data_IF_215600429499
#
_entry.id   IF_215600429499
#
_cell.length_a   1.000
_cell.length_b   1.000
_cell.length_c   1.000
_cell.angle_alpha   90.00
_cell.angle_beta   90.00
_cell.angle_gamma   90.00
#
_symmetry.space_group_name_H-M   'P 1'
#
loop_
_entity.id
_entity.type
_entity.pdbx_description
1 polymer ?
#
# COMPACT_ATOMS: atom_id res chain seq x y z
N UNK A 1 9.65 14.29 -11.01
CA UNK A 1 10.40 13.56 -9.80
C UNK A 1 10.39 12.44 -10.19
N UNK A 2 11.32 11.53 -9.90
CA UNK A 2 11.17 9.97 -10.07
C UNK A 2 10.48 9.52 -8.89
N UNK A 3 9.75 8.66 -8.35
CA UNK A 3 9.58 7.56 -7.38
C UNK A 3 10.35 5.70 -8.02
N UNK A 4 10.72 5.20 -6.88
CA UNK A 4 11.15 4.25 -6.82
C UNK A 4 10.86 3.26 -5.74
N UNK A 5 10.97 2.31 -5.67
CA UNK A 5 10.76 0.74 -4.59
C UNK A 5 12.01 0.27 -4.71
N UNK A 6 12.77 -0.43 -3.19
CA UNK A 6 13.67 -0.99 -2.91
C UNK A 6 13.00 -2.49 -2.66
N UNK A 7 14.18 -3.48 -2.35
CA UNK A 7 14.63 -4.95 -1.45
C UNK A 7 15.19 -4.72 -1.02
N UNK A 8 15.14 -4.59 0.02
CA UNK A 8 16.35 -4.31 1.29
C UNK A 8 16.38 -5.80 2.74
N UNK A 9 17.26 -5.98 3.35
CA UNK A 9 17.57 -6.57 4.61
C UNK A 9 17.25 -6.01 5.17
N UNK A 10 16.52 -6.25 6.81
CA UNK A 10 16.18 -5.06 8.01
C UNK A 10 17.26 -5.21 8.52
N UNK A 11 18.18 -5.34 8.82
CA UNK A 11 19.85 -5.34 9.78
C UNK A 11 20.58 -4.25 8.51
N UNK A 12 20.07 -3.20 7.53
CA UNK A 12 20.86 -2.60 6.21
C UNK A 12 20.36 -1.67 6.47
N UNK A 13 19.52 -1.22 7.45
CA UNK A 13 18.51 0.19 7.38
C UNK A 13 19.06 1.08 8.49
N UNK A 14 18.87 2.68 8.09
CA UNK A 14 19.10 3.00 9.52
C UNK A 14 18.27 4.38 9.25
N UNK A 15 18.05 5.28 10.60
CA UNK A 15 17.16 6.44 10.11
C UNK A 15 17.51 7.61 8.80
N UNK A 16 19.19 7.80 9.08
CA UNK A 16 19.99 8.51 7.76
C UNK A 16 19.71 8.17 6.92
N UNK A 17 20.16 6.89 6.23
CA UNK A 17 19.69 6.03 5.04
C UNK A 17 18.43 6.28 4.40
N UNK A 18 17.66 6.27 5.44
CA UNK A 18 16.02 5.80 5.43
C UNK A 18 15.69 7.56 5.06
N UNK A 19 15.82 8.77 5.83
CA UNK A 19 15.50 9.73 5.09
C UNK A 19 16.37 10.58 4.24
N UNK A 20 17.17 9.93 3.44
CA UNK A 20 18.01 10.19 2.13
C UNK A 20 17.38 9.21 0.99
N UNK A 21 17.22 7.58 1.25
CA UNK A 21 16.26 7.36 0.19
C UNK A 21 14.65 8.22 0.12
N UNK A 22 14.30 8.49 0.95
CA UNK A 22 12.90 9.07 0.95
C UNK A 22 13.22 10.43 0.27
N UNK A 23 14.23 11.27 0.38
CA UNK A 23 14.39 13.01 -0.25
C UNK A 23 14.83 12.68 -2.15
N UNK A 24 15.54 11.06 -2.03
CA UNK A 24 16.02 10.78 -3.66
C UNK A 24 14.41 10.45 -4.24
N UNK A 25 13.30 10.12 -3.43
CA UNK A 25 12.19 9.26 -4.08
C UNK A 25 11.80 7.64 -3.82
N UNK A 26 12.06 7.51 -3.13
CA UNK A 26 11.81 6.04 -2.24
C UNK A 26 10.51 6.38 -1.75
N UNK A 27 9.72 5.38 -2.06
CA UNK A 27 8.30 5.50 -1.95
C UNK A 27 7.94 4.00 -1.16
N UNK A 28 8.77 3.24 -1.12
CA UNK A 28 8.03 1.64 -0.70
C UNK A 28 9.91 1.32 -0.70
N UNK A 29 10.14 0.38 0.81
CA UNK A 29 10.98 -0.87 0.62
C UNK A 29 10.00 -2.27 1.29
N UNK A 30 10.61 -2.93 0.16
CA UNK A 30 10.09 -4.64 0.70
C UNK A 30 11.09 -5.27 1.48
N UNK A 31 11.02 -6.06 2.76
CA UNK A 31 11.94 -6.86 3.57
C UNK A 31 11.23 -8.49 3.60
N UNK A 32 12.77 -9.17 3.59
CA UNK A 32 12.06 -10.51 3.69
C UNK A 32 12.23 -10.59 5.04
N UNK A 33 11.00 -10.76 6.19
CA UNK A 33 10.66 -11.26 7.58
C UNK A 33 10.72 -12.75 7.71
N UNK A 34 10.17 -13.22 6.34
CA UNK A 34 9.81 -14.82 6.24
C UNK A 34 8.85 -15.56 7.31
N UNK A 35 9.11 -15.28 8.42
CA UNK A 35 8.16 -15.66 9.59
C UNK A 35 8.64 -15.40 10.92
N UNK A 36 7.19 -15.71 11.70
CA UNK A 36 7.46 -14.94 13.03
C UNK A 36 7.93 -15.91 13.69
N UNK A 37 8.06 -17.57 13.18
CA UNK A 37 8.35 -18.25 14.11
C UNK A 37 10.11 -18.39 14.08
N UNK A 38 11.23 -18.21 14.92
CA UNK A 38 12.28 -18.05 15.25
C UNK A 38 12.96 -20.02 14.16
N UNK A 39 12.15 -21.07 14.67
CA UNK A 39 12.43 -22.08 13.86
C UNK A 39 12.24 -22.42 12.77
N UNK A 40 11.54 -21.38 12.11
CA UNK A 40 11.38 -21.73 10.94
C UNK A 40 12.23 -20.22 10.11
N UNK A 41 12.17 -19.94 10.82
CA UNK A 41 13.55 -18.70 10.07
C UNK A 41 15.06 -19.19 10.41
N UNK A 42 15.11 -19.88 11.32
CA UNK A 42 16.42 -20.72 10.82
C UNK A 42 16.32 -21.57 10.23
N UNK A 43 15.50 -22.54 9.89
CA UNK A 43 15.48 -23.32 9.15
C UNK A 43 15.58 -22.85 7.57
N UNK A 44 14.98 -21.99 7.04
CA UNK A 44 15.47 -20.93 5.95
C UNK A 44 16.51 -20.08 5.98
N UNK A 45 17.49 -20.45 7.33
CA UNK A 45 19.10 -19.58 6.74
C UNK A 45 18.82 -18.30 7.00
N UNK A 46 17.63 -17.38 8.01
CA UNK A 46 17.65 -16.45 8.06
C UNK A 46 17.73 -15.94 9.15
N UNK A 47 19.51 -15.46 9.03
CA UNK A 47 20.20 -14.64 10.17
C UNK A 47 19.28 -12.88 10.64
N UNK A 48 18.35 -13.40 10.86
CA UNK A 48 17.50 -12.20 11.53
C UNK A 48 16.79 -12.30 12.63
N UNK A 49 17.05 -11.30 13.28
CA UNK A 49 15.72 -11.05 14.78
C UNK A 49 14.85 -10.30 14.83
N UNK A 50 14.06 -10.26 15.68
CA UNK A 50 12.73 -9.87 15.70
C UNK A 50 12.76 -7.97 16.24
N UNK A 51 13.85 -8.09 16.82
CA UNK A 51 13.96 -6.65 17.29
C UNK A 51 14.72 -6.13 16.18
N UNK A 52 15.70 -6.37 15.27
CA UNK A 52 15.62 -6.41 14.20
C UNK A 52 14.85 -5.73 12.80
N UNK A 53 13.54 -6.95 12.93
CA UNK A 53 12.66 -6.77 12.19
C UNK A 53 11.37 -5.12 12.94
N UNK A 54 11.56 -5.34 13.58
CA UNK A 54 10.33 -4.30 14.88
C UNK A 54 11.40 -2.57 14.23
N UNK A 55 12.69 -2.46 14.64
CA UNK A 55 13.20 -1.77 14.40
C UNK A 55 13.44 -1.12 12.62
N UNK A 56 13.53 -2.19 12.01
CA UNK A 56 13.66 -1.62 10.46
C UNK A 56 12.05 -0.91 10.19
N UNK A 57 11.03 -1.56 10.34
CA UNK A 57 9.74 -1.58 10.10
C UNK A 57 9.38 0.16 10.50
N UNK A 58 9.83 0.26 11.75
CA UNK A 58 9.37 1.84 12.90
C UNK A 58 10.44 2.82 11.99
N UNK A 59 11.55 2.47 11.30
CA UNK A 59 12.42 3.78 10.89
C UNK A 59 11.89 3.96 9.64
N UNK A 60 11.60 2.90 8.79
CA UNK A 60 11.16 2.77 7.35
C UNK A 60 9.41 3.91 7.30
N UNK A 61 8.95 3.45 8.04
CA UNK A 61 7.54 4.04 8.16
C UNK A 61 7.60 5.62 8.62
N UNK A 62 8.52 5.32 9.81
CA UNK A 62 8.82 6.72 10.15
C UNK A 62 9.16 7.99 9.38
N UNK A 63 10.05 7.33 8.40
CA UNK A 63 10.55 8.27 7.47
C UNK A 63 9.67 8.60 6.54
N UNK A 64 8.13 7.90 6.39
CA UNK A 64 7.37 8.21 5.24
C UNK A 64 7.40 7.47 4.20
N UNK A 65 8.36 6.06 4.51
CA UNK A 65 8.40 5.27 3.26
C UNK A 65 6.94 4.27 3.08
N UNK A 66 6.53 3.06 3.06
CA UNK A 66 5.69 2.30 2.92
C UNK A 66 6.63 0.82 3.37
N UNK A 67 6.96 0.78 4.02
CA UNK A 67 7.67 -0.77 4.66
C UNK A 67 6.39 -1.89 4.14
N UNK A 68 6.78 -2.96 2.81
CA UNK A 68 6.29 -4.05 2.94
C UNK A 68 6.72 -5.17 3.88
N UNK A 69 6.23 -6.21 4.16
CA UNK A 69 6.75 -7.60 4.46
C UNK A 69 6.53 -8.55 3.54
N UNK A 70 7.88 -9.62 3.69
CA UNK A 70 7.75 -10.79 2.54
C UNK A 70 7.76 -12.26 3.59
N UNK A 71 6.56 -12.68 3.31
CA UNK A 71 6.42 -14.33 4.20
C UNK A 71 6.11 -15.09 3.71
N UNK A 72 6.68 -16.30 3.89
CA UNK A 72 7.10 -17.52 3.51
C UNK A 72 6.20 -18.40 4.03
N UNK A 73 5.48 -19.68 4.05
CA UNK A 73 4.46 -20.39 4.66
C UNK A 73 4.50 -21.56 3.82
N UNK A 74 4.34 -23.09 4.53
CA UNK A 74 4.31 -24.50 3.48
C UNK A 74 5.86 -24.46 4.02
N UNK A 75 6.14 -24.64 4.98
CA UNK A 75 7.84 -24.90 5.58
C UNK A 75 8.02 -26.32 6.07
N UNK A 76 8.82 -26.31 6.48
CA UNK A 76 9.35 -27.48 6.97
C UNK A 76 9.04 -27.74 8.38
N UNK A 77 7.78 -28.23 8.80
CA UNK A 77 7.88 -28.25 10.33
C UNK A 77 6.67 -27.15 10.63
N UNK A 78 5.97 -26.42 9.72
CA UNK A 78 5.18 -25.40 9.78
C UNK A 78 3.97 -26.10 10.90
N UNK A 79 3.44 -25.22 11.38
CA UNK A 79 2.22 -25.26 12.40
C UNK A 79 1.41 -24.22 12.70
N UNK A 80 -0.12 -24.82 13.17
CA UNK A 80 -0.73 -23.68 13.58
C UNK A 80 0.20 -22.35 15.05
N UNK A 81 1.04 -22.95 15.50
CA UNK A 81 1.77 -21.92 16.42
C UNK A 81 2.71 -21.33 15.50
N UNK A 82 3.52 -21.84 14.65
CA UNK A 82 4.30 -21.29 14.12
C UNK A 82 3.82 -20.33 13.30
N UNK A 83 2.65 -19.97 12.40
CA UNK A 83 1.62 -19.44 11.94
C UNK A 83 1.19 -18.55 12.87
N UNK A 84 0.68 -18.39 13.94
CA UNK A 84 0.32 -17.50 15.54
C UNK A 84 1.62 -16.83 15.48
N UNK A 85 2.68 -17.27 15.80
CA UNK A 85 3.89 -16.61 15.74
C UNK A 85 4.08 -15.27 14.38
N UNK A 86 3.87 -15.80 13.51
CA UNK A 86 3.87 -14.94 12.54
C UNK A 86 3.04 -13.85 12.36
N UNK A 87 1.65 -14.08 12.92
CA UNK A 87 0.34 -13.17 13.47
C UNK A 87 0.80 -12.51 14.22
N UNK A 88 1.42 -12.93 15.51
CA UNK A 88 1.68 -11.54 16.26
C UNK A 88 2.81 -10.95 15.81
N UNK A 89 3.99 -11.36 14.93
CA UNK A 89 4.99 -10.44 14.68
C UNK A 89 4.16 -9.09 13.70
N UNK A 90 3.55 -9.91 13.21
CA UNK A 90 2.41 -9.00 12.08
C UNK A 90 1.94 -7.72 12.68
N UNK A 91 1.55 -8.46 14.15
CA UNK A 91 0.58 -7.33 14.80
C UNK A 91 1.38 -5.72 15.43
N UNK A 92 2.84 -6.32 15.77
CA UNK A 92 3.80 -5.80 16.22
C UNK A 92 4.43 -4.64 15.45
N UNK A 93 4.48 -5.39 14.08
CA UNK A 93 5.00 -4.42 12.85
C UNK A 93 4.29 -3.90 12.27
N UNK A 94 3.35 -4.21 12.32
CA UNK A 94 2.15 -3.22 11.29
C UNK A 94 2.16 -2.99 9.71
N UNK A 95 2.58 -4.18 9.15
CA UNK A 95 3.05 -3.59 7.59
C UNK A 95 1.96 -3.08 6.70
N UNK A 96 2.35 -1.67 6.29
CA UNK A 96 1.36 -1.42 4.98
C UNK A 96 1.31 -2.15 4.21
N UNK A 97 2.22 -2.89 3.42
CA UNK A 97 1.83 -3.59 2.70
C UNK A 97 2.54 -5.08 2.73
N UNK A 98 1.87 -6.25 2.55
CA UNK A 98 2.42 -7.48 3.07
C UNK A 98 2.17 -8.80 1.72
N UNK A 99 3.28 -9.50 1.37
CA UNK A 99 2.83 -10.71 0.67
C UNK A 99 3.59 -12.09 1.43
N UNK A 100 2.51 -13.08 0.87
CA UNK A 100 2.47 -14.37 1.69
C UNK A 100 3.04 -15.39 0.49
N UNK A 101 4.22 -15.81 0.69
CA UNK A 101 4.55 -16.77 -0.57
C UNK A 101 4.79 -18.27 -0.05
N UNK A 102 3.87 -19.07 -0.81
CA UNK A 102 4.03 -20.33 -0.16
C UNK A 102 5.84 -20.99 -0.87
N UNK A 103 6.21 -21.59 0.56
CA UNK A 103 8.09 -22.16 -0.32
C UNK A 103 7.91 -22.81 -1.35
N UNK A 104 8.65 -22.61 -2.23
CA UNK A 104 8.88 -23.08 -3.40
C UNK A 104 10.34 -23.57 -3.54
N UNK A 105 10.85 -24.91 -3.91
CA UNK A 105 12.11 -25.24 -4.14
C UNK A 105 12.71 -24.88 -5.35
N UNK A 106 14.04 -24.05 -5.24
CA UNK A 106 14.69 -23.45 -6.33
C UNK A 106 15.96 -24.22 -6.75
N UNK A 107 16.49 -24.77 -7.64
CA UNK A 107 18.07 -25.54 -8.00
C UNK A 107 18.91 -24.34 -7.45
N UNK A 108 19.97 -25.36 -6.32
CA UNK A 108 20.92 -24.89 -6.41
C UNK A 108 20.43 -24.42 -4.73
N UNK A 109 19.51 -25.17 -4.37
CA UNK A 109 19.18 -24.67 -2.79
C UNK A 109 19.66 -26.14 -1.99
N UNK A 110 20.16 -26.43 -0.56
CA UNK A 110 19.59 -27.07 -0.07
C UNK A 110 18.38 -28.29 -0.20
N UNK A 111 17.57 -27.53 0.05
CA UNK A 111 16.31 -27.49 0.07
C UNK A 111 15.85 -28.84 -1.60
N UNK A 112 16.39 -27.93 -2.37
CA UNK A 112 16.33 -29.07 -3.71
C UNK A 112 17.34 -30.02 -3.80
N UNK A 113 18.14 -29.87 -3.34
CA UNK A 113 19.38 -31.17 -3.09
C UNK A 113 18.58 -32.31 -2.24
N UNK A 114 18.05 -32.01 -1.22
CA UNK A 114 17.06 -32.97 -0.27
C UNK A 114 15.80 -33.72 -0.84
N UNK A 115 15.21 -32.75 -1.85
CA UNK A 115 14.01 -33.05 -3.00
C UNK A 115 14.59 -33.87 -3.59
N UNK A 116 15.79 -33.76 -4.58
CA UNK A 116 16.35 -34.86 -5.35
C UNK A 116 16.49 -36.30 -4.55
N UNK A 117 16.97 -36.37 -3.48
CA UNK A 117 17.66 -37.52 -2.61
C UNK A 117 16.37 -38.31 -2.18
N UNK A 118 15.14 -37.76 -1.60
CA UNK A 118 14.18 -37.97 -1.36
C UNK A 118 13.12 -38.50 -2.58
N UNK A 119 12.88 -37.97 -3.35
CA UNK A 119 12.19 -38.56 -4.70
C UNK A 119 13.17 -39.43 -5.82
N UNK A 120 14.26 -39.21 -5.97
CA UNK A 120 14.88 -40.21 -7.24
C UNK A 120 15.13 -39.31 -7.89
N UNK A 121 14.60 -37.74 -7.85
CA UNK A 121 14.79 -36.96 -9.55
C UNK A 121 15.23 -36.08 -9.66
N UNK A 122 15.89 -36.26 -10.92
CA UNK A 122 17.03 -34.98 -11.12
C UNK A 122 16.86 -33.85 -12.01
N UNK A 123 17.91 -33.06 -12.43
CA UNK A 123 17.47 -31.70 -13.15
C UNK A 123 16.72 -32.00 -14.17
N UNK A 124 16.95 -32.77 -14.74
CA UNK A 124 15.64 -33.56 -15.98
C UNK A 124 14.56 -33.01 -15.68
N UNK A 125 13.88 -32.53 -14.69
CA UNK A 125 12.54 -32.28 -14.17
C UNK A 125 12.49 -31.31 -14.51
N UNK A 126 13.41 -30.12 -14.84
CA UNK A 126 13.04 -28.67 -15.81
C UNK A 126 13.31 -28.44 -17.34
N UNK A 127 12.91 -29.93 -17.58
CA UNK A 127 13.08 -29.93 -19.23
C UNK A 127 11.77 -30.23 -19.88
N UNK A 128 11.51 -30.60 -18.96
CA UNK A 128 9.44 -30.30 -18.80
C UNK A 128 9.01 -28.95 -18.29
N UNK A 129 7.68 -28.44 -19.07
CA UNK A 129 7.57 -27.02 -18.53
C UNK A 129 7.25 -27.13 -16.71
N UNK A 130 7.48 -26.72 -16.36
CA UNK A 130 7.18 -26.71 -14.57
C UNK A 130 7.54 -24.76 -14.79
N UNK A 131 6.26 -24.52 -13.64
CA UNK A 131 6.55 -23.21 -12.90
C UNK A 131 7.47 -23.03 -11.68
N UNK A 132 6.61 -23.92 -10.41
CA UNK A 132 7.33 -24.10 -9.41
C UNK A 132 7.30 -25.39 -8.99
N UNK A 133 7.69 -25.56 -7.92
CA UNK A 133 7.95 -26.79 -7.17
C UNK A 133 7.78 -26.09 -6.03
N UNK A 134 5.97 -26.13 -5.52
CA UNK A 134 6.23 -25.78 -3.86
C UNK A 134 6.42 -27.23 -2.79
N UNK A 135 7.46 -26.60 -2.05
CA UNK A 135 7.56 -28.30 -0.73
C UNK A 135 6.47 -28.56 -0.20
N UNK A 136 5.61 -27.89 0.42
CA UNK A 136 4.71 -29.10 0.84
C UNK A 136 3.96 -29.97 -0.24
N UNK A 137 3.99 -30.13 -1.37
CA UNK A 137 3.91 -30.98 -2.04
C UNK A 137 4.63 -31.95 -2.43
N UNK A 138 5.63 -31.79 -1.91
CA UNK A 138 7.10 -33.17 -1.87
C UNK A 138 7.11 -33.67 -0.27
N UNK A 139 6.57 -32.82 0.61
CA UNK A 139 6.50 -33.48 1.92
C UNK A 139 5.60 -34.28 2.38
N UNK A 140 5.51 -35.69 2.79
CA UNK A 140 4.32 -36.04 3.02
C UNK A 140 4.00 -35.42 4.55
N UNK A 141 4.91 -35.36 5.55
CA UNK A 141 4.38 -35.00 6.96
C UNK A 141 3.46 -33.12 6.68
N UNK A 142 3.42 -32.67 5.73
CA UNK A 142 3.05 -31.45 4.97
C UNK A 142 1.28 -32.04 4.79
N UNK A 143 -0.21 -31.74 5.27
CA UNK A 143 -1.57 -31.66 4.63
C UNK A 143 -1.20 -30.41 4.07
N UNK A 144 -1.67 -30.66 2.36
CA UNK A 144 -1.60 -29.59 1.54
C UNK A 144 -3.23 -28.30 1.85
N UNK A 145 -4.17 -29.31 2.45
CA UNK A 145 -5.18 -29.10 2.93
C UNK A 145 -4.73 -27.95 3.94
N UNK A 146 -4.35 -27.87 4.82
CA UNK A 146 -3.75 -27.10 5.86
C UNK A 146 -2.97 -26.08 5.73
N UNK A 147 -1.75 -26.31 4.93
CA UNK A 147 -0.72 -25.03 4.13
C UNK A 147 -1.88 -23.63 3.60
N UNK A 148 -2.50 -24.99 2.61
CA UNK A 148 -3.44 -23.91 1.94
C UNK A 148 -4.56 -22.54 3.05
N UNK A 149 -4.89 -23.90 4.08
CA UNK A 149 -5.55 -22.81 4.72
C UNK A 149 -4.56 -21.67 5.80
N UNK A 150 -3.48 -21.76 5.85
CA UNK A 150 -2.86 -21.55 6.08
C UNK A 150 -2.42 -19.94 5.91
N UNK A 151 -2.15 -20.06 4.61
CA UNK A 151 -2.09 -18.72 3.54
C UNK A 151 -3.16 -18.06 4.01
N UNK A 152 -4.42 -18.57 3.80
CA UNK A 152 -6.13 -18.07 3.73
C UNK A 152 -6.07 -16.97 5.34
N UNK A 153 -5.58 -18.03 6.15
CA UNK A 153 -5.52 -17.02 7.63
C UNK A 153 -4.71 -16.04 7.72
N UNK A 154 -3.32 -15.96 7.30
CA UNK A 154 -2.14 -15.39 7.41
C UNK A 154 -2.80 -13.74 6.02
N UNK A 155 -3.04 -14.20 4.82
CA UNK A 155 -3.88 -13.09 4.23
C UNK A 155 -5.38 -12.27 4.70
N UNK A 156 -6.01 -13.29 5.02
CA UNK A 156 -7.24 -12.61 5.64
C UNK A 156 -7.31 -11.37 6.84
N UNK A 157 -6.27 -11.99 8.11
CA UNK A 157 -5.71 -11.50 9.25
C UNK A 157 -5.68 -10.04 8.65
N UNK A 158 -4.22 -10.30 7.58
CA UNK A 158 -3.29 -9.13 7.54
C UNK A 158 -4.48 -7.94 6.89
N UNK A 159 -5.45 -8.28 6.00
CA UNK A 159 -6.14 -7.35 5.13
C UNK A 159 -7.11 -6.71 6.50
N UNK A 160 -7.61 -7.76 7.10
CA UNK A 160 -8.56 -7.08 8.32
C UNK A 160 -8.28 -6.02 9.46
N UNK A 161 -6.67 -5.98 9.59
CA UNK A 161 -5.95 -5.38 10.54
C UNK A 161 -5.33 -4.12 10.09
N UNK A 162 -5.13 -4.00 8.57
CA UNK A 162 -4.53 -3.12 7.62
C UNK A 162 -5.41 -1.83 8.22
N UNK A 163 -6.24 -1.38 7.95
CA UNK A 163 -6.93 -0.29 8.21
C UNK A 163 -6.62 0.51 9.53
N UNK A 164 -6.46 -0.46 10.69
CA UNK A 164 -5.92 -0.08 12.07
C UNK A 164 -4.34 0.06 11.93
N UNK A 165 -3.36 -0.78 11.28
CA UNK A 165 -2.26 -0.46 10.65
C UNK A 165 -2.28 1.03 10.40
N UNK A 166 -2.85 1.11 8.84
CA UNK A 166 -2.80 2.47 8.53
C UNK A 166 -2.99 3.61 9.31
N UNK A 167 -4.10 3.77 10.12
CA UNK A 167 -4.62 5.15 11.00
C UNK A 167 -3.46 5.01 12.10
N UNK A 168 -2.81 4.01 12.76
CA UNK A 168 -1.80 4.22 13.80
C UNK A 168 -0.18 4.23 13.33
N UNK A 169 -0.28 4.59 12.00
CA UNK A 169 1.30 5.44 11.90
C UNK A 169 1.67 6.54 12.43
N UNK A 170 3.31 6.29 12.97
CA UNK A 170 3.66 7.16 13.23
C UNK A 170 4.89 7.72 12.70
N UNK A 171 4.93 9.21 12.33
CA UNK A 171 5.66 9.49 11.11
C UNK A 171 6.65 10.26 12.80
N UNK A 172 7.99 10.61 12.05
CA UNK A 172 9.52 11.26 12.44
C UNK A 172 8.57 12.86 12.35
N UNK A 173 9.17 13.03 13.69
CA UNK A 173 8.78 15.07 14.15
C UNK A 173 9.59 15.98 13.15
N UNK A 174 10.51 15.38 12.26
CA UNK A 174 11.14 16.43 11.19
C UNK A 174 10.39 17.00 10.94
N UNK A 175 10.37 18.48 10.91
CA UNK A 175 9.34 19.75 10.32
C UNK A 175 9.56 19.80 8.59
N UNK A 176 11.29 19.50 8.31
CA UNK A 176 11.67 19.38 6.50
C UNK A 176 11.37 18.41 5.98
N UNK A 177 10.44 16.92 6.60
CA UNK A 177 9.93 15.85 6.31
C UNK A 177 8.04 15.77 5.86
N UNK A 178 7.95 17.59 6.44
CA UNK A 178 6.37 17.11 6.40
C UNK A 178 5.68 16.68 5.11
N UNK A 179 6.23 17.56 4.11
CA UNK A 179 5.36 17.72 2.74
C UNK A 179 5.85 15.92 1.99
N UNK A 180 7.25 15.20 2.27
CA UNK A 180 6.91 14.29 2.11
C UNK A 180 6.30 13.00 3.19
N UNK A 181 5.72 13.51 4.29
CA UNK A 181 4.85 12.80 4.84
C UNK A 181 3.30 12.80 4.44
N UNK A 182 3.08 14.38 4.08
CA UNK A 182 1.41 14.07 3.25
C UNK A 182 1.87 13.56 1.87
N UNK A 183 2.88 13.42 1.19
CA UNK A 183 3.15 12.65 -0.58
C UNK A 183 2.81 11.12 0.03
N UNK A 184 3.97 10.55 1.50
CA UNK A 184 3.38 9.36 1.56
C UNK A 184 1.82 9.02 2.01
N UNK A 185 1.16 9.51 3.15
CA UNK A 185 0.03 9.47 3.75
C UNK A 185 -1.21 9.53 2.57
N UNK A 186 -1.00 10.53 1.16
CA UNK A 186 -2.21 10.92 0.29
C UNK A 186 -1.89 9.89 -0.55
N UNK A 187 -0.20 9.33 -0.54
CA UNK A 187 -0.47 7.89 -2.03
C UNK A 187 -1.16 6.94 -0.84
N UNK A 188 -0.65 6.39 0.11
CA UNK A 188 -1.60 5.38 0.89
C UNK A 188 -2.99 5.47 1.12
N UNK A 189 -3.48 6.83 1.38
CA UNK A 189 -4.77 6.81 1.19
C UNK A 189 -5.60 6.53 -0.26
N UNK A 190 -5.09 6.90 -1.20
CA UNK A 190 -4.93 6.67 -2.49
C UNK A 190 -5.60 5.12 -2.66
N UNK A 191 -4.49 4.11 -2.37
CA UNK A 191 -4.87 2.77 -2.28
C UNK A 191 -5.71 2.61 -1.71
N UNK A 192 -6.31 2.88 -0.86
CA UNK A 192 -7.71 2.95 0.01
C UNK A 192 -8.76 3.20 -0.76
N UNK A 193 -8.57 4.39 -1.79
CA UNK A 193 -10.28 5.18 -1.94
C UNK A 193 -10.29 4.25 -3.30
N UNK A 194 -9.26 4.14 -4.25
CA UNK A 194 -9.34 3.68 -5.80
C UNK A 194 -8.88 2.71 -5.76
N UNK A 195 -7.59 2.22 -5.04
CA UNK A 195 -6.35 0.87 -5.53
C UNK A 195 -6.91 -0.33 -5.10
N UNK A 196 -5.92 -1.48 -4.69
CA UNK A 196 -6.09 -2.25 -4.32
C UNK A 196 -7.12 -2.90 -3.37
N UNK A 197 -6.97 -1.93 -2.34
CA UNK A 197 -7.00 -2.20 -0.95
C UNK A 197 -9.14 -1.79 -0.53
N UNK A 198 -9.15 -0.82 -2.05
CA UNK A 198 -10.63 -0.17 -1.68
C UNK A 198 -11.74 -1.81 -2.58
N UNK A 199 -10.48 -2.24 -3.17
CA UNK A 199 -11.30 -3.42 -4.00
C UNK A 199 -11.42 -4.61 -2.94
N UNK A 200 -10.65 -5.07 -2.06
CA UNK A 200 -10.15 -5.93 -0.77
C UNK A 200 -11.12 -6.73 -0.22
N UNK A 201 -12.69 -7.70 -0.32
CA UNK A 201 -12.88 -7.74 0.73
C UNK A 201 -12.84 -8.23 1.83
N UNK A 202 -12.11 -8.48 2.22
CA UNK A 202 -11.32 -8.72 3.44
C UNK A 202 -11.19 -7.44 4.38
N UNK A 203 -10.70 -5.95 3.07
CA UNK A 203 -10.59 -4.70 3.82
C UNK A 203 -12.04 -4.18 4.04
N UNK A 204 -11.98 -4.01 5.80
CA UNK A 204 -13.46 -3.11 6.47
C UNK A 204 -13.15 -1.52 6.34
N UNK A 205 -14.39 -0.68 5.20
CA UNK A 205 -13.83 0.77 5.38
C UNK A 205 -13.38 1.17 5.00
N UNK A 206 -12.82 0.91 3.88
CA UNK A 206 -11.21 1.94 3.51
C UNK A 206 -11.21 2.92 2.90
N UNK A 207 -12.97 3.30 2.35
CA UNK A 207 -12.83 4.88 1.92
C UNK A 207 -12.74 5.76 3.73
N UNK A 208 -13.47 5.07 5.02
CA UNK A 208 -12.93 5.76 6.18
C UNK A 208 -11.75 5.96 6.46
N UNK A 209 -10.82 4.99 6.11
CA UNK A 209 -9.41 5.08 6.37
C UNK A 209 -8.92 5.93 5.39
N UNK A 210 -9.45 5.80 4.22
CA UNK A 210 -8.49 6.78 2.77
C UNK A 210 -8.79 8.25 3.20
N UNK A 211 -9.52 8.50 4.02
CA UNK A 211 -9.95 10.59 4.52
C UNK A 211 -9.41 10.49 5.70
N UNK A 212 -9.35 9.29 7.00
CA UNK A 212 -8.39 9.73 8.00
C UNK A 212 -7.32 10.19 7.35
N UNK A 213 -6.57 9.34 6.53
CA UNK A 213 -4.98 9.70 5.97
C UNK A 213 -5.00 11.05 5.10
N UNK A 214 -5.92 11.07 4.16
CA UNK A 214 -5.98 12.43 3.53
C UNK A 214 -6.02 13.64 4.23
N UNK A 215 -6.73 13.43 5.58
CA UNK A 215 -7.01 14.59 6.55
C UNK A 215 -5.94 14.98 6.94
N UNK A 216 -5.17 13.73 7.36
CA UNK A 216 -3.86 13.60 8.19
C UNK A 216 -2.41 14.21 7.53
N UNK A 217 -2.57 14.01 5.70
CA UNK A 217 -1.39 14.49 5.16
C UNK A 217 -1.76 16.38 5.47
N UNK A 218 -3.08 16.85 4.85
CA UNK A 218 -3.39 18.20 4.90
C UNK A 218 -2.93 18.52 5.79
N UNK A 219 -2.96 18.19 7.49
CA UNK A 219 -2.80 18.75 8.50
C UNK A 219 -0.59 18.95 8.56
N UNK A 220 -0.55 17.73 7.75
CA UNK A 220 1.40 18.06 7.25
C UNK A 220 1.77 19.36 6.62
N UNK A 221 1.25 19.44 5.41
CA UNK A 221 1.25 20.07 4.42
C UNK A 221 0.57 20.18 3.63
N UNK A 222 0.47 21.15 2.61
CA UNK A 222 -0.88 20.79 1.19
C UNK A 222 -0.18 19.91 0.43
N UNK A 223 -1.16 19.02 -0.01
CA UNK A 223 -0.29 17.88 -1.07
C UNK A 223 -1.82 18.04 -2.11
N UNK A 224 -1.75 18.14 -3.74
CA UNK A 224 -2.57 18.20 -4.11
C UNK A 224 -3.14 16.83 -4.37
N UNK A 225 -2.89 15.75 -4.08
CA UNK A 225 -3.61 14.66 -4.43
C UNK A 225 -4.55 14.02 -2.86
N UNK A 226 -3.96 15.09 -2.16
CA UNK A 226 -5.27 14.45 -0.80
C UNK A 226 -6.23 15.94 -0.90
N UNK A 227 -5.83 16.68 -1.29
CA UNK A 227 -7.10 17.66 -1.73
C UNK A 227 -8.14 17.27 -2.74
N UNK A 228 -7.48 16.87 -4.15
CA UNK A 228 -8.42 15.93 -4.46
C UNK A 228 -9.05 14.75 -4.44
N UNK A 229 -8.45 13.79 -3.91
CA UNK A 229 -8.96 12.12 -3.55
C UNK A 229 -10.12 12.71 -2.41
N UNK A 230 -9.66 13.68 -1.20
CA UNK A 230 -10.95 14.28 -0.45
C UNK A 230 -12.13 14.80 -0.77
N UNK A 231 -11.68 15.73 -1.20
CA UNK A 231 -12.91 16.63 -2.30
C UNK A 231 -13.73 15.12 -3.57
N UNK A 232 -13.09 14.86 -3.75
CA UNK A 232 -13.78 13.46 -4.86
C UNK A 232 -14.63 12.72 -3.84
N UNK A 233 -14.40 12.28 -2.77
CA UNK A 233 -14.91 11.58 -2.07
C UNK A 233 -15.92 12.14 -1.11
N UNK A 234 -16.30 13.41 -0.61
CA UNK A 234 -16.86 14.31 -0.20
C UNK A 234 -18.43 14.66 -1.68
N UNK A 235 -17.83 14.79 -3.05
CA UNK A 235 -18.70 14.44 -3.94
C UNK A 235 -19.29 13.49 -4.00
N UNK A 236 -18.62 12.41 -3.96
CA UNK A 236 -19.63 11.18 -4.09
C UNK A 236 -20.45 10.92 -2.69
N UNK A 237 -20.44 11.48 -1.54
CA UNK A 237 -21.24 11.91 -0.21
C UNK A 237 -22.30 12.46 -0.42
N UNK A 238 -22.15 13.21 -1.48
CA UNK A 238 -23.11 15.13 -1.82
C UNK A 238 -22.65 15.76 -0.65
N UNK A 239 -21.88 15.52 -0.08
CA UNK A 239 -21.28 16.75 0.60
C UNK A 239 -20.59 17.86 -0.30
N UNK A 240 -21.74 18.89 -0.98
CA UNK A 240 -21.36 19.24 -1.78
C UNK A 240 -20.53 20.70 -1.64
N UNK A 241 -21.10 20.88 -0.58
CA UNK A 241 -20.29 22.20 0.66
C UNK A 241 -18.76 22.18 0.97
N UNK A 242 -18.96 21.21 1.68
CA UNK A 242 -17.36 20.50 1.97
C UNK A 242 -16.42 20.42 1.09
N UNK A 243 -16.83 19.68 -0.01
CA UNK A 243 -16.44 19.19 -1.28
C UNK A 243 -15.27 20.53 -1.86
N UNK A 244 -16.92 21.51 -2.14
CA UNK A 244 -16.24 22.79 -2.43
C UNK A 244 -14.87 23.53 -2.02
N UNK A 245 -15.24 23.25 -0.55
CA UNK A 245 -14.07 24.38 0.37
C UNK A 245 -12.84 23.44 0.91
N UNK A 246 -12.69 22.52 -0.09
CA UNK A 246 -11.73 21.34 0.25
C UNK A 246 -10.76 21.67 -0.77
N UNK A 247 -11.73 21.89 -2.29
CA UNK A 247 -10.95 21.85 -3.45
C UNK A 247 -10.75 23.47 -3.51
N UNK A 248 -10.96 24.27 -3.05
CA UNK A 248 -11.03 26.02 -3.43
C UNK A 248 -9.64 26.16 -2.55
N UNK A 249 -9.51 25.49 -1.47
CA UNK A 249 -8.55 25.33 -0.60
C UNK A 249 -7.39 24.66 -1.46
N UNK A 250 -7.30 23.66 -1.81
CA UNK A 250 -6.51 23.15 -2.59
C UNK A 250 -5.87 23.49 -4.01
N UNK A 251 -6.76 24.23 -5.02
CA UNK A 251 -6.68 25.24 -5.75
C UNK A 251 -6.04 26.52 -5.66
N UNK A 252 -5.91 26.82 -4.08
CA UNK A 252 -5.09 28.21 -3.38
C UNK A 252 -3.55 28.16 -3.41
N UNK A 253 -3.15 26.47 -3.34
CA UNK A 253 -2.14 25.78 -3.22
C UNK A 253 -0.67 25.54 -4.66
N UNK A 254 -2.35 25.39 -5.07
CA UNK A 254 -1.94 24.70 -6.96
C UNK A 254 -2.56 25.51 -8.08
N UNK A 255 -2.32 26.15 -8.28
CA UNK A 255 -3.45 27.19 -9.23
C UNK A 255 -3.41 26.86 -10.43
N UNK A 256 -2.45 26.21 -10.83
CA UNK A 256 -2.33 25.30 -12.33
C UNK A 256 -2.69 23.78 -12.31
N UNK A 257 -3.51 23.15 -11.43
CA UNK A 257 -3.91 21.63 -11.07
C UNK A 257 -5.38 21.88 -11.60
N UNK A 258 -4.99 21.42 -13.37
CA UNK A 258 -6.33 21.16 -13.85
C UNK A 258 -7.20 20.13 -13.21
N UNK A 259 -7.06 18.84 -12.73
CA UNK A 259 -7.88 17.84 -11.97
C UNK A 259 -8.38 18.57 -10.90
N UNK A 260 -8.04 19.24 -9.93
CA UNK A 260 -8.81 19.73 -8.85
C UNK A 260 -9.58 21.02 -9.20
N UNK A 261 -8.77 21.86 -10.70
CA UNK A 261 -9.84 22.82 -10.94
C UNK A 261 -11.08 21.96 -11.46
N UNK A 262 -10.71 21.13 -12.38
CA UNK A 262 -12.44 20.46 -12.95
C UNK A 262 -12.96 19.38 -11.68
N UNK A 263 -12.64 19.19 -10.95
CA UNK A 263 -12.91 18.64 -9.20
C UNK A 263 -13.91 19.60 -8.67
N UNK A 264 -13.48 20.69 -8.81
CA UNK A 264 -14.34 22.12 -8.14
C UNK A 264 -15.17 22.59 -8.79
N UNK A 265 -14.71 22.57 -9.84
CA UNK A 265 -15.95 22.82 -11.45
C UNK A 265 -17.26 21.94 -11.19
N UNK A 266 -16.95 20.77 -11.02
CA UNK A 266 -18.42 19.97 -10.94
C UNK A 266 -18.98 20.41 -9.66
N UNK A 267 -17.78 20.10 -8.54
CA UNK A 267 -19.07 20.82 -7.18
C UNK A 267 -19.81 21.85 -7.22
N UNK A 268 -18.97 22.99 -8.32
CA UNK A 268 -19.90 24.79 -8.06
C UNK A 268 -20.84 23.85 -9.05
N UNK A 269 -21.18 23.08 -10.27
CA UNK A 269 -22.10 22.77 -11.20
C UNK A 269 -23.31 22.11 -10.07
N UNK A 270 -22.47 21.34 -9.24
CA UNK A 270 -23.66 20.56 -8.25
C UNK A 270 -24.61 21.00 -7.08
N UNK A 271 -23.86 22.74 -7.07
CA UNK A 271 -24.23 23.87 -5.85
C UNK A 271 -25.77 24.47 -6.90
N UNK A 272 -25.59 24.47 -8.14
CA UNK A 272 -25.93 25.12 -9.20
C UNK A 272 -24.97 26.28 -9.86
N UNK A 273 -23.83 26.59 -9.00
CA UNK A 273 -23.44 27.77 -9.92
C UNK A 273 -22.44 27.56 -10.53
N UNK A 274 -23.55 27.75 -11.97
CA UNK A 274 -22.96 27.27 -13.39
C UNK A 274 -22.20 27.95 -14.01
N UNK A 275 -22.01 29.50 -13.37
CA UNK A 275 -21.35 30.71 -13.53
C UNK A 275 -19.97 30.33 -13.20
N UNK A 276 -19.62 29.85 -11.93
CA UNK A 276 -18.18 29.85 -11.15
C UNK A 276 -17.72 28.98 -11.62
N UNK A 277 -18.39 27.48 -12.14
CA UNK A 277 -18.04 26.32 -12.70
C UNK A 277 -17.83 26.90 -14.02
N UNK A 278 -18.33 27.58 -14.78
CA UNK A 278 -17.99 28.00 -16.09
C UNK A 278 -16.31 28.26 -16.32
N UNK A 279 -16.27 29.70 -14.98
CA UNK A 279 -14.53 30.49 -15.07
C UNK A 279 -14.17 29.62 -14.91
N UNK A 280 -14.10 28.41 -14.32
CA UNK A 280 -12.72 27.46 -13.94
C UNK A 280 -12.58 26.53 -15.03
N UNK A 281 -13.77 26.22 -15.94
CA UNK A 281 -13.49 24.97 -16.76
C UNK A 281 -13.00 26.03 -18.31
N UNK A 282 -13.19 27.01 -18.65
CA UNK A 282 -12.69 27.94 -19.81
C UNK A 282 -11.09 27.17 -19.92
N UNK A 283 -10.07 28.00 -18.66
CA UNK A 283 -8.97 27.53 -19.04
C UNK A 283 -8.02 25.82 -19.27
N UNK A 284 -9.22 24.94 -18.84
CA UNK A 284 -9.00 23.81 -19.32
C UNK A 284 -9.68 22.68 -20.90
N UNK A 285 -10.39 23.57 -21.50
CA UNK A 285 -11.10 23.58 -22.65
C UNK A 285 -10.14 22.21 -23.41
N UNK A 286 -8.92 22.38 -23.38
CA UNK A 286 -8.25 21.18 -23.94
C UNK A 286 -8.54 19.87 -23.15
N UNK A 287 -8.80 19.73 -22.04
CA UNK A 287 -9.16 17.99 -21.83
C UNK A 287 -10.77 18.21 -22.03
N UNK A 288 -11.12 17.48 -23.13
CA UNK A 288 -12.46 16.63 -23.58
C UNK A 288 -13.19 16.64 -22.54
N UNK A 289 -12.87 16.46 -20.79
CA UNK A 289 -14.13 17.05 -20.10
C UNK A 289 -14.66 18.12 -19.62
N UNK A 290 -13.26 18.82 -19.19
CA UNK A 290 -13.86 20.03 -19.21
C UNK A 290 -14.65 20.59 -20.26
N UNK A 291 -14.12 20.89 -21.51
CA UNK A 291 -14.88 21.08 -22.07
C UNK A 291 -16.51 20.73 -22.80
N UNK A 292 -16.50 19.49 -22.44
CA UNK A 292 -18.39 18.36 -22.20
C UNK A 292 -18.93 19.56 -21.05
N UNK A 293 -18.15 19.67 -19.81
CA UNK A 293 -18.85 20.20 -18.74
C UNK A 293 -18.91 22.27 -18.97
N UNK A 294 -18.22 22.23 -19.34
CA UNK A 294 -18.61 23.80 -20.13
C UNK A 294 -19.56 23.74 -20.77
N UNK A 295 -19.43 22.96 -21.73
CA UNK A 295 -21.05 23.32 -22.41
C UNK A 295 -22.07 23.28 -21.93
N UNK A 296 -22.37 22.06 -20.76
CA UNK A 296 -23.42 22.01 -19.93
C UNK A 296 -23.89 23.67 -19.37
N UNK A 297 -22.56 23.85 -18.52
CA UNK A 297 -22.34 25.54 -18.07
C UNK A 297 -23.16 26.32 -19.01
N UNK A 298 -22.44 26.60 -20.36
CA UNK A 298 -23.39 27.59 -21.35
C UNK A 298 -24.79 27.47 -21.16
N UNK A 299 -25.13 26.29 -21.60
CA UNK A 299 -26.68 25.77 -22.12
C UNK A 299 -27.27 26.15 -20.73
N UNK A 300 -27.05 26.23 -19.36
CA UNK A 300 -27.75 25.64 -18.02
C UNK A 300 -27.69 27.57 -17.97
N UNK A 301 -26.71 28.55 -18.50
CA UNK A 301 -26.69 29.71 -17.91
C UNK A 301 -27.56 30.71 -19.53
N UNK A 302 -28.04 30.07 -20.12
CA UNK A 302 -29.14 30.34 -21.52
C UNK A 302 -30.58 30.36 -20.82
N UNK A 303 -30.67 29.46 -19.74
CA UNK A 303 -32.10 28.62 -19.72
C UNK A 303 -32.80 29.93 -18.51
N UNK A 304 -31.87 30.51 -17.89
CA UNK A 304 -32.13 31.06 -16.64
C UNK A 304 -31.78 32.73 -16.86
#
# INVERSE_FOLDING_TARGET
AITWQAISKVNTVDAETLAWMRRAGCIQISYGVESGSEDIRTLLCKDIDQDQVRRAFALTVGAGILARAYFIYGSPGESAATIQATLDLMEEIQPLGAIFYILDIFPGTALYEDFKRRTGTTDDIWLERREDIPYFETDPALDAAQVLAFGRTLRQTYHRRLPAYARSIRLNDDPASRPLHADFLSRLALTFHRGDYARNEDIQDPEATAEVLYRRALDLAPDARAYLGLGQMLQHRRDTAASIDVLAAGLKHFPGDGAIGLCLAISWMNAGHFRRALDLLIPLEADPRARHFAGICRQALRET
#
